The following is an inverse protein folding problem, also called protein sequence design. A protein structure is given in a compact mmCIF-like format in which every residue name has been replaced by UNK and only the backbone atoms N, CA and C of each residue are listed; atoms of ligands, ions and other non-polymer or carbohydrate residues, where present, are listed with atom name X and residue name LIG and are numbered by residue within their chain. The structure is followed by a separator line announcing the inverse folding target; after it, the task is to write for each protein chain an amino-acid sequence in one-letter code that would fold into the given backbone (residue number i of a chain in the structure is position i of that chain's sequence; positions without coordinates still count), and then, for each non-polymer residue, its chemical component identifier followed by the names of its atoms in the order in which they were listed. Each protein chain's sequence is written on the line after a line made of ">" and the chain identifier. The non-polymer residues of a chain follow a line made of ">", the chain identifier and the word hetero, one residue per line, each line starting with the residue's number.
data_IF_153257541771
#
_entry.id   IF_153257541771
#
_cell.length_a   1.000
_cell.length_b   1.000
_cell.length_c   1.000
_cell.angle_alpha   90.00
_cell.angle_beta   90.00
_cell.angle_gamma   90.00
#
_symmetry.space_group_name_H-M   'P 1'
#
loop_
_entity.id
_entity.type
_entity.pdbx_description
1 polymer ?
#
# COMPACT_ATOMS: atom_id res chain seq x y z
N UNK A 1 34.58 13.49 1.12
CA UNK A 1 33.43 14.51 1.17
C UNK A 1 32.57 14.38 1.12
N UNK A 2 31.03 13.95 0.74
CA UNK A 2 29.73 13.66 0.23
C UNK A 2 29.50 15.41 0.26
N UNK A 3 29.32 16.25 -0.99
CA UNK A 3 29.63 17.26 -1.15
C UNK A 3 27.73 17.25 -1.87
N UNK A 4 27.08 18.16 -1.50
CA UNK A 4 25.71 18.16 -1.60
C UNK A 4 24.75 18.36 -0.80
N UNK A 5 23.56 18.63 -1.09
CA UNK A 5 22.38 18.02 -0.55
C UNK A 5 21.68 16.97 -0.90
N UNK A 6 21.62 16.22 0.13
CA UNK A 6 21.11 14.73 -0.54
C UNK A 6 19.46 14.54 -0.44
N UNK A 7 18.99 15.50 0.19
CA UNK A 7 17.62 15.84 0.07
C UNK A 7 17.22 16.97 -0.43
N UNK A 8 16.72 17.54 -1.40
CA UNK A 8 16.04 18.64 -2.20
C UNK A 8 14.53 18.71 -1.66
N UNK A 9 13.55 18.19 -1.82
CA UNK A 9 12.34 18.48 -0.91
C UNK A 9 12.21 17.11 0.21
N UNK A 10 10.39 17.47 0.37
CA UNK A 10 10.21 15.78 0.97
C UNK A 10 8.58 15.95 0.36
N UNK A 11 8.11 14.80 -0.01
CA UNK A 11 6.89 14.50 -0.70
C UNK A 11 6.04 14.36 0.79
N UNK A 12 4.85 15.13 0.48
CA UNK A 12 3.81 14.65 1.60
C UNK A 12 2.58 13.92 0.71
N UNK A 13 2.37 12.77 1.59
CA UNK A 13 1.23 12.30 1.04
C UNK A 13 0.23 11.43 2.07
N UNK A 14 -1.02 10.67 1.67
CA UNK A 14 -1.36 9.46 2.51
C UNK A 14 -2.03 8.66 2.06
N UNK A 15 -3.30 7.62 2.98
CA UNK A 15 -3.78 7.07 2.09
C UNK A 15 -5.09 7.09 3.10
N UNK A 16 -6.48 6.91 2.94
CA UNK A 16 -7.40 6.34 3.61
C UNK A 16 -8.26 5.06 3.02
N UNK A 17 -8.82 4.20 3.48
CA UNK A 17 -8.59 2.59 3.16
C UNK A 17 -9.89 2.37 3.59
N UNK A 18 -10.98 1.63 2.79
CA UNK A 18 -11.83 0.95 3.17
C UNK A 18 -11.85 -0.89 3.01
N UNK A 19 -11.60 -1.59 4.10
CA UNK A 19 -11.44 -3.19 3.07
C UNK A 19 -12.46 -3.96 3.88
N UNK A 20 -13.11 -4.90 3.08
CA UNK A 20 -13.77 -6.09 3.49
C UNK A 20 -13.24 -7.30 3.60
N UNK A 21 -13.50 -7.49 4.70
CA UNK A 21 -12.93 -9.09 5.21
C UNK A 21 -13.32 -10.11 5.66
N UNK A 22 -13.24 -11.29 4.95
CA UNK A 22 -13.91 -12.37 4.94
C UNK A 22 -13.57 -13.56 6.67
N UNK A 23 -14.09 -12.89 7.15
CA UNK A 23 -13.92 -13.78 8.90
C UNK A 23 -13.68 -15.04 8.75
N UNK A 24 -14.14 -16.19 7.64
CA UNK A 24 -14.05 -17.04 7.56
C UNK A 24 -12.80 -17.72 6.91
N UNK A 25 -12.42 -16.74 5.69
CA UNK A 25 -11.31 -17.40 4.87
C UNK A 25 -10.48 -16.56 5.08
N UNK A 26 -10.06 -15.55 6.05
CA UNK A 26 -8.94 -14.17 5.79
C UNK A 26 -9.03 -13.78 4.97
N UNK A 27 -9.61 -13.55 3.88
CA UNK A 27 -9.74 -12.67 2.71
C UNK A 27 -10.16 -11.46 2.82
N UNK A 28 -8.83 -10.68 2.24
CA UNK A 28 -8.88 -9.21 2.35
C UNK A 28 -9.33 -8.41 1.33
N UNK A 29 -10.46 -7.56 0.68
CA UNK A 29 -10.51 -7.75 -0.31
C UNK A 29 -10.84 -5.22 -0.29
N UNK A 30 -9.90 -5.12 -0.71
CA UNK A 30 -9.61 -3.38 -1.15
C UNK A 30 -11.10 -2.95 -1.99
N UNK A 31 -12.10 -2.27 -1.02
CA UNK A 31 -13.41 -1.81 -1.60
C UNK A 31 -13.01 -0.21 -1.78
N UNK A 32 -12.55 0.36 -1.39
CA UNK A 32 -12.54 2.04 -1.89
C UNK A 32 -10.74 2.55 -1.18
N UNK A 33 -10.57 3.58 -1.55
CA UNK A 33 -8.97 3.94 -1.41
C UNK A 33 -9.42 5.74 -1.94
N UNK A 34 -8.97 6.84 -0.91
CA UNK A 34 -8.88 8.10 -1.10
C UNK A 34 -7.32 8.41 -0.54
N UNK A 35 -6.54 9.44 -1.60
CA UNK A 35 -5.25 9.46 -1.16
C UNK A 35 -5.01 10.92 -1.81
N UNK A 36 -4.28 12.06 -1.26
CA UNK A 36 -3.65 12.93 -0.96
C UNK A 36 -2.44 12.70 -1.52
N UNK A 37 -1.50 13.85 -2.11
CA UNK A 37 -0.57 13.83 -2.48
C UNK A 37 0.34 15.64 -3.14
N UNK A 38 1.40 15.62 -2.83
CA UNK A 38 2.66 16.70 -2.63
C UNK A 38 3.08 16.16 -3.74
N UNK A 39 2.74 17.05 -4.95
CA UNK A 39 3.76 16.81 -6.39
C UNK A 39 4.12 18.29 -6.63
N UNK A 40 3.75 18.98 -5.79
CA UNK A 40 4.53 20.15 -6.16
C UNK A 40 3.86 21.00 -7.19
N UNK A 41 3.81 21.54 -8.67
CA UNK A 41 2.89 21.90 -9.39
C UNK A 41 2.19 20.32 -10.68
N UNK A 42 0.99 20.13 -10.38
CA UNK A 42 1.15 19.29 -10.96
C UNK A 42 1.29 19.41 -12.91
N UNK A 43 2.05 18.77 -13.40
CA UNK A 43 2.17 19.29 -14.78
C UNK A 43 0.98 18.58 -15.76
N UNK A 44 0.62 17.21 -15.33
CA UNK A 44 0.00 16.96 -16.49
C UNK A 44 -1.54 15.30 -15.06
N UNK A 45 -2.00 15.92 -15.09
CA UNK A 45 -3.40 15.89 -13.85
C UNK A 45 -3.37 14.61 -14.26
N UNK A 46 -4.01 14.06 -15.26
CA UNK A 46 -3.97 12.71 -15.78
C UNK A 46 -2.95 11.26 -15.59
N UNK A 47 -1.62 11.50 -16.19
CA UNK A 47 -0.31 11.33 -15.98
C UNK A 47 -0.01 10.93 -13.80
N UNK A 48 -0.18 12.10 -13.74
CA UNK A 48 -0.13 12.20 -11.78
C UNK A 48 -0.99 11.25 -11.07
N UNK A 49 -2.28 10.90 -11.86
CA UNK A 49 -3.20 10.39 -10.98
C UNK A 49 -2.47 8.64 -11.53
N UNK A 50 -2.48 8.48 -12.68
CA UNK A 50 -2.27 7.14 -12.86
C UNK A 50 -0.96 6.59 -12.44
N UNK A 51 0.40 7.37 -11.60
CA UNK A 51 1.11 7.27 -11.32
C UNK A 51 0.86 6.76 -9.58
N UNK A 52 -0.11 7.23 -8.93
CA UNK A 52 -0.77 7.16 -7.56
C UNK A 52 -1.33 5.93 -8.00
N UNK A 53 -2.16 5.66 -8.61
CA UNK A 53 -3.56 4.22 -8.95
C UNK A 53 -2.14 3.69 -9.22
N UNK A 54 -1.07 2.99 -9.63
CA UNK A 54 -0.13 2.50 -10.25
C UNK A 54 0.83 1.92 -8.51
N UNK A 55 0.25 3.21 -7.65
CA UNK A 55 1.93 2.90 -6.56
C UNK A 55 0.85 2.22 -5.85
N UNK A 56 -0.51 2.45 -5.99
CA UNK A 56 -1.68 1.93 -5.05
C UNK A 56 -1.98 0.39 -4.90
N UNK A 57 -1.55 -0.51 -6.16
CA UNK A 57 -1.35 -1.55 -7.00
C UNK A 57 -0.40 -2.34 -6.32
N UNK A 58 0.70 -1.34 -6.71
CA UNK A 58 2.08 -2.33 -5.67
C UNK A 58 2.18 -2.11 -4.29
N UNK A 59 1.56 -1.37 -3.74
CA UNK A 59 1.67 -1.08 -1.94
C UNK A 59 0.41 -2.25 -1.63
N UNK A 60 -1.12 -2.44 -2.29
CA UNK A 60 -1.78 -3.51 -2.17
C UNK A 60 -0.47 -5.27 -2.37
N UNK A 61 -0.14 -5.18 -3.40
CA UNK A 61 0.54 -6.23 -3.42
C UNK A 61 1.47 -6.68 -2.38
N UNK A 62 2.39 -6.04 -1.77
CA UNK A 62 3.18 -6.09 -0.98
C UNK A 62 2.33 -6.01 0.54
N UNK A 63 1.18 -5.64 0.71
CA UNK A 63 0.59 -5.40 1.98
C UNK A 63 -0.11 -6.87 1.92
N UNK A 64 -0.27 -7.49 0.91
CA UNK A 64 -1.42 -8.93 1.10
C UNK A 64 -1.06 -10.31 0.22
N UNK A 65 0.20 -9.77 -0.80
CA UNK A 65 0.09 -10.92 -1.29
C UNK A 65 1.92 -11.37 -1.81
N UNK A 66 2.67 -10.38 -1.49
CA UNK A 66 3.82 -10.39 -1.99
C UNK A 66 4.97 -10.97 -0.73
N UNK A 67 5.59 -11.90 -0.91
CA UNK A 67 6.17 -12.65 -0.06
C UNK A 67 7.65 -13.55 -0.85
N UNK A 68 8.30 -13.11 -1.18
CA UNK A 68 9.89 -13.67 -0.79
C UNK A 68 10.04 -14.90 -0.20
N UNK A 69 10.02 -16.00 -0.23
CA UNK A 69 10.05 -17.07 0.60
C UNK A 69 11.82 -17.94 0.56
N UNK A 70 12.11 -17.60 1.46
CA UNK A 70 14.02 -18.08 1.62
C UNK A 70 13.68 -19.56 2.38
N UNK A 71 14.74 -20.41 1.70
CA UNK A 71 14.49 -21.96 2.72
C UNK A 71 15.95 -21.57 4.02
N UNK A 72 16.30 -22.55 4.85
CA UNK A 72 17.56 -22.27 5.67
C UNK A 72 18.71 -22.46 5.21
N UNK A 73 18.88 -22.70 3.86
CA UNK A 73 20.03 -22.05 3.15
C UNK A 73 20.22 -20.94 2.49
N UNK A 74 19.73 -20.67 2.84
CA UNK A 74 19.40 -19.08 2.09
C UNK A 74 19.21 -18.68 0.41
N UNK A 75 18.25 -20.11 0.14
CA UNK A 75 18.21 -20.21 -1.08
C UNK A 75 16.27 -19.64 -1.45
N UNK A 76 16.02 -18.66 -2.79
CA UNK A 76 14.77 -18.49 -2.53
C UNK A 76 13.88 -19.61 -3.42
N UNK A 77 12.82 -20.01 -2.84
CA UNK A 77 12.16 -21.15 -3.53
C UNK A 77 10.92 -20.70 -4.10
N UNK A 78 10.44 -19.75 -3.84
CA UNK A 78 9.33 -19.32 -5.10
C UNK A 78 9.78 -18.02 -5.75
N UNK A 79 10.67 -18.19 -6.45
CA UNK A 79 11.29 -17.10 -7.56
C UNK A 79 11.03 -17.14 -8.46
N UNK A 80 9.83 -17.41 -8.89
CA UNK A 80 9.06 -17.33 -10.52
C UNK A 80 7.36 -16.95 -9.88
N UNK A 81 6.53 -16.63 -11.44
CA UNK A 81 5.66 -16.02 -11.18
C UNK A 81 4.18 -16.78 -10.94
N UNK A 82 4.91 -18.36 -11.00
CA UNK A 82 3.64 -19.40 -10.56
C UNK A 82 3.46 -19.11 -8.73
N UNK A 83 4.63 -18.92 -8.40
CA UNK A 83 4.39 -19.06 -6.69
C UNK A 83 5.08 -17.69 -6.17
N UNK A 84 5.30 -17.16 -6.70
CA UNK A 84 5.58 -15.36 -6.00
C UNK A 84 4.30 -14.76 -6.33
N UNK A 85 2.95 -14.68 -5.50
CA UNK A 85 2.12 -13.92 -6.55
C UNK A 85 2.12 -12.43 -6.07
N UNK A 86 1.62 -12.18 -6.94
CA UNK A 86 1.71 -10.74 -7.50
C UNK A 86 -0.22 -10.33 -6.88
N UNK A 87 -0.58 -8.70 -7.38
CA UNK A 87 -2.20 -8.59 -7.40
C UNK A 87 -2.39 -8.74 -9.20
N UNK A 88 -3.77 -9.04 -9.11
CA UNK A 88 -3.78 -9.04 -10.63
C UNK A 88 -5.11 -8.10 -10.52
N UNK A 89 -5.39 -7.42 -12.25
CA UNK A 89 -6.54 -6.42 -12.50
C UNK A 89 -8.07 -7.05 -11.02
N UNK A 90 -8.17 -7.99 -11.06
CA UNK A 90 -9.59 -8.47 -9.62
C UNK A 90 -9.17 -7.97 -8.49
N UNK A 91 -8.17 -8.20 -8.39
CA UNK A 91 -7.65 -7.53 -6.84
C UNK A 91 -8.08 -6.04 -6.47
N UNK A 92 -7.62 -5.44 -7.71
CA UNK A 92 -7.95 -3.94 -7.79
C UNK A 92 -9.08 -3.60 -7.11
N UNK A 93 -9.36 -2.62 -6.61
CA UNK A 93 -10.35 -1.79 -6.38
C UNK A 93 -10.89 -0.92 -8.12
N UNK A 94 -12.29 -1.13 -8.70
CA UNK A 94 -12.48 -0.65 -9.54
C UNK A 94 -12.13 1.15 -9.44
N UNK A 95 -11.80 2.29 -10.49
CA UNK A 95 -11.38 3.58 -10.49
C UNK A 95 -12.38 4.32 -10.10
N UNK A 96 -13.33 4.00 -10.11
CA UNK A 96 -14.64 4.63 -10.10
C UNK A 96 -14.67 4.64 -8.00
N UNK A 97 -14.13 4.03 -7.36
CA UNK A 97 -13.93 3.53 -5.94
C UNK A 97 -12.51 4.62 -5.73
N UNK A 98 -11.36 5.00 -6.06
CA UNK A 98 -10.39 5.30 -6.07
C UNK A 98 -10.46 6.60 -6.87
N UNK A 99 -10.16 7.77 -5.13
CA UNK A 99 -10.16 9.19 -5.61
C UNK A 99 -8.68 9.41 -5.22
N UNK A 100 -8.12 10.36 -6.02
CA UNK A 100 -7.03 11.09 -5.61
C UNK A 100 -7.13 12.49 -5.91
N UNK A 101 -6.44 13.40 -4.94
CA UNK A 101 -6.28 14.23 -5.22
C UNK A 101 -4.91 15.11 -5.08
N UNK A 102 -4.57 16.58 -5.48
CA UNK A 102 -3.14 16.79 -5.47
C UNK A 102 -2.94 18.27 -4.35
N UNK A 103 -2.70 18.36 -3.26
CA UNK A 103 -1.82 19.46 -2.96
C UNK A 103 -0.82 19.97 -2.69
N UNK A 104 -0.39 21.02 -1.74
CA UNK A 104 1.16 21.55 -2.27
C UNK A 104 1.02 22.88 -3.01
N UNK A 105 1.98 23.30 -2.55
CA UNK A 105 2.82 24.24 -3.16
C UNK A 105 3.65 24.47 -4.85
N UNK A 106 3.47 25.04 -5.83
CA UNK A 106 4.66 24.80 -6.55
C UNK A 106 5.91 25.11 -5.73
N UNK A 107 6.68 24.09 -6.19
CA UNK A 107 8.28 23.93 -5.63
C UNK A 107 9.29 24.73 -6.41
N UNK A 108 10.04 25.38 -5.44
CA UNK A 108 10.42 27.11 -6.25
C UNK A 108 11.66 26.48 -7.02
N UNK A 109 12.40 25.64 -6.73
CA UNK A 109 13.63 25.14 -7.61
C UNK A 109 13.86 23.87 -8.59
N UNK A 110 12.13 23.27 -8.10
CA UNK A 110 11.75 21.97 -8.98
C UNK A 110 11.70 22.31 -10.64
N UNK A 111 11.71 21.62 -11.62
CA UNK A 111 10.99 21.67 -12.83
C UNK A 111 9.60 22.56 -13.26
N UNK A 112 10.06 23.64 -13.07
CA UNK A 112 8.83 24.15 -13.39
C UNK A 112 7.27 24.53 -12.05
N UNK A 113 8.20 23.61 -11.14
CA UNK A 113 7.55 23.86 -9.93
C UNK A 113 7.17 22.41 -9.54
N UNK A 114 7.38 21.33 -9.92
CA UNK A 114 7.08 20.09 -9.87
C UNK A 114 7.78 19.73 -8.93
N UNK A 115 7.54 18.35 -8.21
CA UNK A 115 7.73 17.67 -7.20
C UNK A 115 7.96 16.08 -7.78
N UNK A 116 9.05 15.53 -7.65
CA UNK A 116 8.54 13.28 -7.94
C UNK A 116 7.60 13.12 -7.10
N UNK A 117 6.98 11.99 -8.16
CA UNK A 117 5.54 11.26 -7.37
C UNK A 117 5.46 9.78 -7.85
N UNK A 118 6.69 9.28 -8.49
CA UNK A 118 7.00 8.07 -8.93
C UNK A 118 6.54 7.05 -7.84
N UNK A 119 6.82 6.97 -6.83
CA UNK A 119 6.77 5.74 -5.66
C UNK A 119 6.20 5.80 -4.52
N UNK A 120 6.27 7.27 -4.11
CA UNK A 120 5.77 8.04 -2.31
C UNK A 120 4.44 7.10 -2.17
N UNK A 121 3.19 6.85 -3.01
CA UNK A 121 2.14 6.78 -2.72
C UNK A 121 2.11 5.51 -2.47
N UNK A 122 3.18 4.59 -2.64
CA UNK A 122 3.38 2.76 -2.03
C UNK A 122 3.29 2.97 -1.16
N UNK A 123 4.50 3.88 -0.46
CA UNK A 123 4.87 3.92 1.02
C UNK A 123 3.26 3.69 2.21
N UNK A 124 2.81 4.50 1.98
CA UNK A 124 1.40 4.44 3.17
C UNK A 124 0.34 3.62 3.01
N UNK A 125 0.71 2.66 1.70
CA UNK A 125 -0.65 1.67 1.33
C UNK A 125 -0.07 0.29 2.60
N UNK A 126 0.51 0.09 2.71
CA UNK A 126 0.77 -1.32 3.81
C UNK A 126 0.30 -0.81 5.07
N UNK A 127 0.49 0.33 5.70
CA UNK A 127 -0.01 0.66 6.69
C UNK A 127 -1.74 1.05 6.68
N UNK A 128 -1.92 1.74 5.77
CA UNK A 128 -3.13 2.14 5.54
C UNK A 128 -4.49 0.56 5.57
N UNK A 129 -3.96 -0.19 5.15
CA UNK A 129 -4.62 -1.62 5.09
C UNK A 129 -4.41 -2.14 6.31
N UNK A 130 -3.27 -2.70 6.76
CA UNK A 130 -3.61 -2.76 8.55
C UNK A 130 -4.15 -2.35 9.07
N UNK A 131 -4.25 -1.04 9.17
CA UNK A 131 -5.35 0.28 9.91
C UNK A 131 -6.85 -0.61 9.73
N UNK A 132 -7.29 -0.53 8.63
CA UNK A 132 -8.43 -0.39 7.92
C UNK A 132 -8.98 -2.27 7.97
N UNK A 133 -8.19 -3.37 8.14
CA UNK A 133 -8.34 -5.01 8.37
C UNK A 133 -8.49 -4.43 10.35
N UNK A 134 -7.55 -4.02 10.81
CA UNK A 134 -8.29 -3.94 12.29
C UNK A 134 -8.92 -2.71 12.69
N UNK A 135 -9.49 -2.20 11.91
CA UNK A 135 -11.00 -1.39 11.93
C UNK A 135 -11.91 -2.20 11.66
N UNK A 136 -11.96 -3.27 11.00
CA UNK A 136 -13.32 -3.88 10.40
C UNK A 136 -13.25 -4.99 11.24
N UNK A 137 -12.41 -5.69 11.37
CA UNK A 137 -12.31 -7.19 11.97
C UNK A 137 -12.03 -7.00 13.55
N UNK A 138 -10.83 -5.94 14.08
CA UNK A 138 -10.21 -6.12 14.91
C UNK A 138 -9.06 -7.18 15.06
N UNK A 139 -8.54 -7.54 13.92
CA UNK A 139 -7.57 -8.38 13.89
C UNK A 139 -6.30 -7.14 13.78
N UNK A 140 -5.45 -7.44 14.81
CA UNK A 140 -4.33 -6.58 14.97
C UNK A 140 -3.15 -7.43 14.06
N UNK A 141 -2.50 -7.07 13.18
CA UNK A 141 -1.32 -7.51 12.14
C UNK A 141 -0.12 -6.99 12.05
N UNK A 142 0.83 -7.10 12.32
CA UNK A 142 1.85 -6.17 12.36
C UNK A 142 2.85 -6.89 11.44
N UNK A 143 3.02 -7.53 10.91
CA UNK A 143 3.81 -8.23 9.66
C UNK A 143 3.06 -8.33 8.54
N UNK A 144 3.83 -7.99 7.51
CA UNK A 144 3.42 -8.09 6.33
C UNK A 144 3.84 -9.19 5.44
N UNK A 145 3.34 -9.76 4.31
CA UNK A 145 2.13 -9.50 3.64
C UNK A 145 1.30 -10.38 4.76
N UNK A 146 0.24 -9.58 4.93
CA UNK A 146 -1.46 -9.80 5.20
C UNK A 146 -1.89 -10.96 4.86
N UNK A 147 -1.32 -12.10 4.49
CA UNK A 147 -2.01 -12.97 4.13
C UNK A 147 -3.06 -13.77 4.83
N UNK A 148 -3.91 -14.40 3.95
CA UNK A 148 -5.35 -14.64 4.19
C UNK A 148 -4.75 -15.79 6.01
N UNK A 149 -4.21 -16.67 6.11
CA UNK A 149 -3.67 -17.12 6.38
C UNK A 149 -3.10 -16.30 8.20
N UNK A 150 -2.76 -15.47 8.14
CA UNK A 150 -1.98 -14.29 8.90
C UNK A 150 -3.44 -13.53 9.21
N UNK A 151 -4.11 -13.63 8.52
CA UNK A 151 -5.53 -12.45 8.95
C UNK A 151 -6.18 -13.22 9.94
N UNK A 152 -6.16 -14.85 9.37
CA UNK A 152 -7.41 -16.00 10.18
C UNK A 152 -6.76 -15.74 11.64
N UNK A 153 -5.46 -16.17 11.82
CA UNK A 153 -4.73 -16.34 12.87
C UNK A 153 -4.87 -15.06 14.06
N UNK A 154 -4.47 -13.69 13.44
CA UNK A 154 -4.74 -12.49 14.22
C UNK A 154 -6.92 -12.91 14.81
N UNK A 155 -7.41 -13.23 14.01
CA UNK A 155 -9.06 -13.47 14.15
C UNK A 155 -9.07 -14.37 15.39
N UNK A 156 -8.29 -15.55 15.43
CA UNK A 156 -8.50 -16.47 16.60
C UNK A 156 -7.84 -16.15 17.25
N UNK A 157 -6.60 -15.55 17.32
CA UNK A 157 -5.69 -14.71 18.63
C UNK A 157 -7.03 -13.70 19.30
N UNK A 158 -7.46 -12.74 19.03
CA UNK A 158 -8.53 -11.85 19.15
C UNK A 158 -9.24 -12.66 20.01
N UNK A 159 -10.06 -13.71 19.37
CA UNK A 159 -11.32 -14.78 20.05
C UNK A 159 -10.99 -15.56 21.20
N UNK A 160 -9.99 -15.46 21.20
CA UNK A 160 -8.93 -16.59 22.42
C UNK A 160 -8.72 -14.74 23.54
N UNK A 161 -8.55 -13.60 22.97
CA UNK A 161 -8.31 -12.67 24.26
C UNK A 161 -9.16 -12.38 24.85
N UNK A 162 -10.68 -12.43 23.48
CA UNK A 162 -12.02 -12.07 24.19
C UNK A 162 -13.12 -13.22 25.22
N UNK A 163 -11.97 -13.85 25.39
CA UNK A 163 -12.62 -15.42 26.25
C UNK A 163 -12.23 -15.31 27.89
N UNK A 164 -11.22 -14.20 27.84
CA UNK A 164 -10.26 -14.47 29.03
C UNK A 164 -11.08 -13.28 30.20
#
# INVERSE_FOLDING_TARGET
>A
NAQGNPVLFYSIGGWGMEVGVNIETGEVKLMQAGGFYDAGRVINRKTCEGQIEGALSMGLGQAVFEEIMINDKGKVINGNYRDYKVPTFMDNPNNEHVKVDFVGEPFATGPNGAKGIGEVAMIPVMAAVANAINAAAGAEIHNIPMTRERVLQALRDKEAADKK
#
